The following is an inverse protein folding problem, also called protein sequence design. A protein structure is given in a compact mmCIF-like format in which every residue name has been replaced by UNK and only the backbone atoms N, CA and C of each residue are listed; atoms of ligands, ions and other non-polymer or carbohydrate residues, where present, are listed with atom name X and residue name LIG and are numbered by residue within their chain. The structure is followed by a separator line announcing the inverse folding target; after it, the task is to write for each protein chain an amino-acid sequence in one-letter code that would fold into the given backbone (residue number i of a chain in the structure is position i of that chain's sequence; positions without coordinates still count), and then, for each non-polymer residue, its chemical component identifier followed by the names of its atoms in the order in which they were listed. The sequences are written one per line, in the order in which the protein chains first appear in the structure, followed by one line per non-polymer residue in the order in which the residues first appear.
data_IF_805677109415
#
_entry.id   IF_805677109415
#
_cell.length_a   1.000
_cell.length_b   1.000
_cell.length_c   1.000
_cell.angle_alpha   90.00
_cell.angle_beta   90.00
_cell.angle_gamma   90.00
#
_symmetry.space_group_name_H-M   'P 1'
#
loop_
_entity.id
_entity.type
_entity.pdbx_description
1 polymer ?
#
# COMPACT_ATOMS: atom_id res chain seq x y z
N UNK A 1 20.75 -14.43 9.76
CA UNK A 1 20.81 -13.57 10.40
C UNK A 1 19.89 -12.33 9.01
N UNK A 2 18.49 -12.06 9.18
CA UNK A 2 17.90 -11.23 8.25
C UNK A 2 18.49 -10.37 8.53
N UNK A 3 18.98 -9.51 7.51
CA UNK A 3 19.24 -7.88 7.35
C UNK A 3 17.49 -6.98 7.88
N UNK A 4 17.75 -6.23 8.52
CA UNK A 4 16.66 -5.33 9.09
C UNK A 4 15.98 -4.61 7.54
N UNK A 5 14.52 -5.17 7.28
CA UNK A 5 14.41 -4.35 6.25
C UNK A 5 14.66 -2.84 6.14
N UNK A 6 15.37 -1.95 5.49
CA UNK A 6 15.46 -0.61 5.31
C UNK A 6 14.14 0.14 5.10
N UNK A 7 13.14 0.47 5.66
CA UNK A 7 12.21 1.10 5.40
C UNK A 7 12.93 2.63 5.24
N UNK A 8 12.35 3.10 4.21
CA UNK A 8 12.82 4.39 3.49
C UNK A 8 12.61 5.29 5.04
N UNK A 9 13.25 6.51 4.54
CA UNK A 9 13.32 7.41 5.78
C UNK A 9 11.57 8.33 5.51
N UNK A 10 11.36 8.16 4.49
CA UNK A 10 9.85 8.95 3.83
C UNK A 10 9.16 7.83 3.46
N UNK A 11 8.53 7.34 4.26
CA UNK A 11 7.70 5.82 3.99
C UNK A 11 6.58 6.25 3.17
N UNK A 12 5.73 5.46 2.58
CA UNK A 12 4.34 6.07 2.56
C UNK A 12 3.33 5.32 3.18
N UNK A 13 3.55 4.63 4.58
CA UNK A 13 2.66 4.37 5.77
C UNK A 13 2.65 5.36 6.39
N UNK A 14 3.78 6.58 6.73
CA UNK A 14 4.11 7.65 7.36
C UNK A 14 3.53 9.07 6.35
N UNK A 15 3.12 8.94 5.63
CA UNK A 15 3.20 10.00 4.52
C UNK A 15 2.07 11.15 4.86
N UNK A 16 1.06 11.08 5.59
CA UNK A 16 0.13 11.88 6.45
C UNK A 16 1.11 13.05 7.07
N UNK A 17 2.09 12.08 8.26
CA UNK A 17 2.65 12.44 9.11
C UNK A 17 3.79 13.93 8.29
N UNK A 18 4.85 13.37 7.54
CA UNK A 18 5.41 13.85 6.82
C UNK A 18 4.95 15.29 5.94
N UNK A 19 4.03 14.74 4.90
CA UNK A 19 3.82 15.95 4.30
C UNK A 19 3.01 17.22 5.68
N UNK A 20 2.29 16.94 6.41
CA UNK A 20 1.87 18.08 7.07
C UNK A 20 2.83 19.03 8.08
N UNK A 21 4.03 17.70 8.40
CA UNK A 21 5.04 18.32 9.48
C UNK A 21 6.26 17.49 8.33
N UNK A 22 7.08 18.27 7.56
CA UNK A 22 8.04 18.02 7.06
C UNK A 22 9.65 17.73 8.13
N UNK A 23 9.89 18.46 9.08
CA UNK A 23 11.06 18.16 10.04
C UNK A 23 10.61 16.60 10.49
N UNK A 24 9.26 16.24 11.01
CA UNK A 24 9.04 15.13 11.81
C UNK A 24 10.45 13.79 11.60
N UNK A 25 10.15 13.23 10.28
CA UNK A 25 11.18 12.40 9.97
C UNK A 25 12.43 12.45 10.26
N UNK A 26 13.06 13.36 10.39
CA UNK A 26 14.62 13.59 10.92
C UNK A 26 14.21 13.86 12.38
N UNK A 27 13.47 14.82 13.17
CA UNK A 27 13.66 14.35 14.29
C UNK A 27 13.52 13.05 14.99
N UNK A 28 12.41 12.27 14.41
CA UNK A 28 12.24 11.29 14.82
C UNK A 28 13.31 10.13 14.93
N UNK A 29 14.28 10.32 14.08
CA UNK A 29 15.71 9.11 13.93
C UNK A 29 16.23 9.71 15.15
N UNK A 30 16.27 10.29 16.10
CA UNK A 30 16.68 10.82 17.37
C UNK A 30 16.27 10.01 18.71
N UNK A 31 14.97 9.24 18.35
CA UNK A 31 14.15 8.49 19.30
C UNK A 31 14.29 6.89 19.14
N UNK A 32 14.48 5.78 20.15
CA UNK A 32 14.11 4.68 19.45
C UNK A 32 12.90 4.58 19.21
N UNK A 33 13.12 3.57 18.32
CA UNK A 33 11.71 3.23 17.32
C UNK A 33 11.94 1.30 18.84
N UNK A 34 10.14 1.14 18.84
CA UNK A 34 9.48 0.40 19.52
C UNK A 34 8.74 -0.12 19.02
N UNK A 35 8.55 -1.78 18.25
CA UNK A 35 7.53 -2.40 17.82
C UNK A 35 6.03 -2.16 19.00
N UNK A 36 4.84 -2.25 18.91
CA UNK A 36 3.77 -2.30 19.41
C UNK A 36 3.43 -3.52 18.98
N UNK A 37 2.42 -4.27 20.27
CA UNK A 37 2.10 -5.83 19.96
C UNK A 37 0.74 -5.79 18.61
N UNK A 38 -0.29 -4.38 18.80
CA UNK A 38 -0.83 -3.82 17.24
C UNK A 38 0.23 -3.94 15.97
N UNK A 39 1.74 -3.87 15.77
CA UNK A 39 2.16 -3.63 14.87
C UNK A 39 2.92 -4.81 14.43
N UNK A 40 2.93 -5.67 15.78
CA UNK A 40 3.03 -7.25 15.78
C UNK A 40 1.91 -8.14 15.04
N UNK A 41 1.02 -7.73 15.48
CA UNK A 41 -0.44 -8.57 14.87
C UNK A 41 -0.46 -8.13 13.44
N UNK A 42 -0.25 -6.74 13.17
CA UNK A 42 -0.81 -6.68 12.16
C UNK A 42 0.32 -7.23 10.77
N UNK A 43 1.58 -7.47 11.21
CA UNK A 43 2.39 -8.26 10.79
C UNK A 43 2.14 -9.56 10.59
N UNK A 44 1.59 -10.08 11.15
CA UNK A 44 1.20 -11.59 10.73
C UNK A 44 -0.10 -11.56 10.50
N UNK A 45 -0.79 -10.67 10.02
CA UNK A 45 -2.55 -10.86 9.46
C UNK A 45 -1.69 -10.98 7.89
N UNK A 46 -1.22 -9.87 7.76
CA UNK A 46 -0.48 -8.88 6.48
C UNK A 46 0.19 -10.30 6.02
N UNK A 47 1.01 -11.25 6.35
CA UNK A 47 1.53 -12.79 6.40
C UNK A 47 0.51 -13.81 5.62
N UNK A 48 -0.50 -13.84 6.00
CA UNK A 48 -1.03 -14.49 6.48
C UNK A 48 -2.34 -14.28 5.13
N UNK A 49 -2.72 -13.28 4.82
CA UNK A 49 -3.46 -12.43 3.98
C UNK A 49 -2.72 -12.89 2.63
N UNK A 50 -1.74 -12.46 2.24
CA UNK A 50 -0.62 -12.82 1.60
C UNK A 50 -1.00 -14.03 0.90
N UNK A 51 0.06 -14.90 1.96
CA UNK A 51 -0.37 -16.54 1.83
C UNK A 51 -1.90 -16.77 1.28
N UNK A 52 -3.15 -16.40 1.57
CA UNK A 52 -4.40 -16.93 1.06
C UNK A 52 -4.45 -15.95 -0.05
N UNK A 53 -4.19 -15.06 -0.95
CA UNK A 53 -4.25 -14.63 -1.80
C UNK A 53 -3.16 -14.99 -2.43
N UNK A 54 -1.84 -15.68 -2.27
CA UNK A 54 -1.09 -16.49 -3.24
C UNK A 54 -1.68 -17.65 -3.75
N UNK A 55 -3.22 -18.63 -2.59
CA UNK A 55 -3.39 -19.45 -2.84
C UNK A 55 -4.18 -19.39 -3.62
N UNK A 56 -5.28 -18.89 -3.60
CA UNK A 56 -6.28 -18.41 -4.24
C UNK A 56 -6.03 -18.44 -5.96
N UNK A 57 -4.57 -17.65 -5.79
CA UNK A 57 -4.40 -17.29 -7.38
C UNK A 57 -3.43 -18.60 -8.26
N UNK A 58 -3.42 -19.83 -7.60
CA UNK A 58 -2.93 -20.84 -7.75
C UNK A 58 -1.44 -21.55 -7.29
N UNK A 59 -1.17 -20.68 -6.28
CA UNK A 59 0.26 -21.05 -6.29
C UNK A 59 0.09 -21.36 -4.95
N UNK A 60 0.28 -23.18 -4.99
CA UNK A 60 0.39 -23.74 -3.99
C UNK A 60 1.66 -24.23 -3.19
N UNK A 61 2.26 -23.88 -3.88
CA UNK A 61 3.62 -23.67 -3.38
C UNK A 61 4.20 -22.73 -2.09
N UNK A 62 3.24 -21.57 -2.27
CA UNK A 62 3.66 -20.24 -1.23
C UNK A 62 3.63 -21.45 0.09
N UNK A 63 4.51 -20.55 0.95
CA UNK A 63 4.54 -21.07 2.36
C UNK A 63 3.19 -20.62 3.09
N UNK A 64 3.16 -21.14 3.88
CA UNK A 64 1.83 -20.88 5.03
C UNK A 64 2.78 -20.19 6.39
N UNK A 65 2.39 -18.95 6.65
CA UNK A 65 3.36 -18.29 7.64
C UNK A 65 2.72 -18.47 9.30
N UNK A 66 3.67 -19.12 10.12
CA UNK A 66 2.97 -19.81 11.80
C UNK A 66 3.26 -17.90 12.04
N UNK A 67 2.50 -17.81 13.36
CA UNK A 67 2.64 -16.46 14.22
C UNK A 67 1.79 -16.77 15.54
N UNK A 68 2.46 -16.39 16.41
CA UNK A 68 1.71 -16.26 17.98
C UNK A 68 0.52 -15.75 17.93
N UNK A 69 0.40 -14.73 16.93
CA UNK A 69 -0.76 -13.91 16.87
C UNK A 69 -2.22 -14.35 15.89
N UNK A 70 -1.58 -15.57 15.39
CA UNK A 70 -2.59 -16.14 14.51
C UNK A 70 -3.60 -16.66 15.07
N UNK A 71 -5.30 -16.62 14.82
CA UNK A 71 -6.26 -16.72 15.77
C UNK A 71 -7.50 -16.59 14.60
N UNK A 72 -8.62 -17.07 15.44
CA UNK A 72 -9.65 -17.35 14.24
C UNK A 72 -10.33 -16.08 13.71
N UNK A 73 -10.24 -15.39 14.22
CA UNK A 73 -11.03 -13.54 13.91
C UNK A 73 -9.28 -13.48 12.79
N UNK A 74 -8.27 -13.42 12.94
CA UNK A 74 -7.43 -13.61 11.70
C UNK A 74 -7.48 -14.63 10.40
N UNK A 75 -7.96 -15.53 10.61
CA UNK A 75 -8.23 -16.55 9.96
C UNK A 75 -9.17 -16.19 8.72
N UNK A 76 -10.81 -15.79 9.42
CA UNK A 76 -12.05 -15.29 8.71
C UNK A 76 -11.35 -13.81 7.95
N UNK A 77 -11.00 -12.84 8.54
CA UNK A 77 -10.92 -11.71 8.01
C UNK A 77 -10.02 -11.53 6.98
N UNK A 78 -8.54 -12.49 6.92
CA UNK A 78 -7.64 -12.66 5.87
C UNK A 78 -8.51 -13.72 4.75
N UNK A 79 -9.25 -14.27 4.76
CA UNK A 79 -10.05 -14.83 3.90
C UNK A 79 -11.36 -14.23 3.06
N UNK A 80 -11.88 -13.05 4.12
CA UNK A 80 -12.54 -12.02 3.32
C UNK A 80 -11.66 -11.06 2.24
N UNK A 81 -10.55 -10.90 3.47
CA UNK A 81 -9.89 -10.18 2.32
C UNK A 81 -9.04 -10.90 0.83
N UNK A 82 -8.95 -11.94 0.62
CA UNK A 82 -8.46 -12.53 0.00
C UNK A 82 -9.88 -13.12 -1.26
N UNK A 83 -10.71 -12.91 -0.33
CA UNK A 83 -12.45 -13.31 -1.75
C UNK A 83 -12.09 -12.03 -2.10
N UNK A 84 -12.16 -10.66 -1.64
CA UNK A 84 -12.03 -9.35 -1.92
C UNK A 84 -11.29 -9.28 -3.43
N UNK A 85 -9.92 -10.10 -2.61
CA UNK A 85 -8.82 -9.09 -3.82
C UNK A 85 -9.28 -10.08 -4.86
N UNK A 86 -10.02 -11.24 -5.02
CA UNK A 86 -10.54 -12.63 -6.47
C UNK A 86 -11.60 -11.86 -6.58
N UNK A 87 -12.72 -11.36 -6.29
CA UNK A 87 -13.55 -10.24 -6.82
C UNK A 87 -12.61 -9.71 -7.71
N UNK A 88 -12.39 -8.56 -7.14
CA UNK A 88 -11.83 -7.35 -7.95
C UNK A 88 -10.85 -8.30 -9.13
N UNK A 89 -9.95 -8.90 -9.05
CA UNK A 89 -9.41 -9.59 -10.32
C UNK A 89 -10.33 -10.19 -10.85
N UNK A 90 -11.37 -11.11 -11.15
CA UNK A 90 -12.26 -11.48 -11.80
C UNK A 90 -13.06 -9.70 -12.57
N UNK A 91 -13.19 -9.52 -11.80
CA UNK A 91 -14.04 -7.75 -12.53
C UNK A 91 -12.98 -7.11 -13.62
N UNK A 92 -11.58 -6.61 -13.21
CA UNK A 92 -10.48 -6.51 -13.89
C UNK A 92 -10.66 -7.44 -15.38
N UNK A 93 -10.72 -9.02 -15.33
CA UNK A 93 -10.46 -9.92 -16.72
C UNK A 93 -12.20 -9.61 -17.07
N UNK A 94 -13.02 -9.01 -16.65
CA UNK A 94 -14.09 -8.55 -18.07
C UNK A 94 -14.09 -7.46 -18.38
N UNK A 95 -13.15 -6.48 -18.21
CA UNK A 95 -13.17 -5.10 -18.86
C UNK A 95 -11.93 -5.22 -19.69
N UNK A 96 -10.68 -6.08 -19.07
CA UNK A 96 -9.13 -5.82 -19.66
C UNK A 96 -9.28 -7.89 -20.34
N UNK A 97 -8.59 -7.80 -21.42
CA UNK A 97 -8.33 -9.03 -21.82
C UNK A 97 -6.87 -9.69 -21.41
N UNK A 98 -6.36 -8.70 -20.42
CA UNK A 98 -4.65 -9.31 -19.92
C UNK A 98 -4.57 -8.67 -18.24
N UNK A 99 -5.28 -8.60 -17.47
CA UNK A 99 -5.06 -7.72 -16.27
C UNK A 99 -3.86 -8.58 -15.49
N UNK A 100 -3.06 -7.73 -15.63
CA UNK A 100 -1.92 -8.72 -14.47
C UNK A 100 -2.62 -8.04 -12.92
N UNK A 101 -2.41 -8.80 -11.74
CA UNK A 101 -2.11 -8.58 -10.86
C UNK A 101 -1.20 -8.97 -9.51
N UNK A 102 -0.24 -8.22 -8.92
CA UNK A 102 0.79 -8.88 -7.77
C UNK A 102 0.35 -8.60 -6.55
N UNK A 103 0.74 -9.40 -5.69
CA UNK A 103 0.42 -9.13 -4.47
C UNK A 103 2.11 -9.01 -4.00
N UNK A 104 2.38 -8.04 -2.49
CA UNK A 104 3.27 -7.47 -2.13
C UNK A 104 4.58 -7.28 -2.93
N UNK A 105 3.87 -6.12 -3.95
CA UNK A 105 4.94 -5.51 -4.66
C UNK A 105 5.89 -4.49 -4.38
N UNK A 106 6.57 -4.49 -4.32
CA UNK A 106 7.82 -3.37 -4.21
C UNK A 106 7.77 -2.38 -5.65
N UNK A 107 7.12 -0.94 -4.46
CA UNK A 107 7.12 0.12 -5.80
C UNK A 107 8.12 1.08 -4.97
N UNK A 108 9.04 1.91 -6.51
CA UNK A 108 9.35 2.81 -5.89
C UNK A 108 8.52 4.27 -6.79
N UNK A 109 8.82 4.97 -6.10
CA UNK A 109 8.70 6.41 -6.11
C UNK A 109 9.38 7.45 -6.19
N UNK A 110 10.70 7.12 -5.79
CA UNK A 110 11.88 7.93 -5.39
C UNK A 110 11.75 8.95 -6.76
N UNK A 111 11.11 9.02 -7.75
CA UNK A 111 11.00 9.89 -8.60
C UNK A 111 10.64 11.64 -8.18
N UNK A 112 9.17 11.28 -7.02
CA UNK A 112 8.68 12.25 -6.64
C UNK A 112 9.21 12.29 -5.28
N UNK A 113 9.82 11.27 -4.28
CA UNK A 113 10.35 11.26 -2.82
C UNK A 113 11.78 11.20 -2.72
N UNK A 114 12.52 11.43 -2.24
CA UNK A 114 13.90 10.90 -2.42
C UNK A 114 13.91 9.68 -1.16
N UNK A 115 14.50 8.83 -1.84
CA UNK A 115 14.74 7.42 -1.50
C UNK A 115 13.62 6.82 -1.14
N UNK A 116 12.24 7.35 -1.61
CA UNK A 116 11.10 6.64 -1.71
C UNK A 116 10.86 5.43 -2.16
N UNK A 117 10.50 4.22 -1.53
CA UNK A 117 9.92 3.41 -1.81
C UNK A 117 9.13 2.78 -0.70
N UNK A 118 8.05 1.71 -1.05
CA UNK A 118 6.90 0.86 0.02
C UNK A 118 7.03 -0.59 -0.85
N UNK A 119 5.90 -1.04 -0.28
CA UNK A 119 5.58 -2.22 -0.49
C UNK A 119 3.84 -2.43 -0.82
N UNK A 120 3.21 -2.55 -1.74
CA UNK A 120 1.91 -2.31 -1.81
C UNK A 120 1.33 -4.19 -2.22
N UNK A 121 0.11 -4.01 -0.72
CA UNK A 121 -0.02 -5.28 -0.54
C UNK A 121 -1.13 -6.40 -1.75
N UNK A 122 -1.57 -5.31 -2.63
CA UNK A 122 -2.12 -5.78 -3.86
C UNK A 122 -2.38 -4.63 -4.83
N UNK A 123 -1.73 -5.15 -6.19
CA UNK A 123 -1.96 -3.93 -7.16
C UNK A 123 -2.81 -4.84 -8.68
N UNK A 124 -3.66 -4.24 -8.84
CA UNK A 124 -4.21 -5.02 -10.32
C UNK A 124 -4.06 -4.18 -11.19
N UNK A 125 -3.41 -4.42 -12.18
CA UNK A 125 -3.03 -3.68 -13.62
C UNK A 125 -4.11 -4.28 -14.41
N UNK A 126 -4.62 -2.94 -15.26
CA UNK A 126 -5.73 -3.37 -16.73
C UNK A 126 -5.31 -2.14 -17.42
N UNK A 127 -5.86 -2.46 -18.87
CA UNK A 127 -6.04 -1.11 -19.61
C UNK A 127 -7.12 -0.07 -19.03
N UNK A 128 -6.76 1.21 -19.08
CA UNK A 128 -7.77 2.27 -18.38
C UNK A 128 -7.88 1.96 -16.87
N UNK A 129 -7.15 1.31 -15.84
CA UNK A 129 -7.27 1.15 -14.38
C UNK A 129 -6.42 0.56 -13.95
N UNK A 130 -5.67 1.06 -12.51
CA UNK A 130 -4.78 0.75 -11.92
C UNK A 130 -5.62 0.59 -10.46
N UNK A 131 -5.59 -0.27 -10.19
CA UNK A 131 -6.08 -0.91 -8.57
C UNK A 131 -5.52 -0.71 -7.55
N UNK A 132 -5.25 0.06 -6.68
CA UNK A 132 -4.41 -0.60 -5.28
C UNK A 132 -5.19 -0.51 -4.36
N UNK A 133 -4.55 -1.75 -3.67
CA UNK A 133 -5.64 -2.43 -2.71
C UNK A 133 -4.73 -2.31 -1.38
N UNK A 134 -5.21 -1.93 -0.42
CA UNK A 134 -4.33 -1.87 1.02
C UNK A 134 -4.85 -2.58 2.17
N UNK A 135 -4.48 -3.68 3.16
CA UNK A 135 -5.24 -4.53 3.79
C UNK A 135 -4.86 -3.50 5.16
N UNK A 136 -5.56 -2.84 6.05
CA UNK A 136 -5.78 -2.69 7.37
C UNK A 136 -5.94 -3.41 8.70
N UNK A 137 -5.41 -4.66 8.80
CA UNK A 137 -5.47 -5.44 10.57
C UNK A 137 -6.35 -4.47 11.50
N UNK A 138 -5.89 -3.03 11.80
CA UNK A 138 -5.82 -2.42 13.01
C UNK A 138 -7.12 -1.89 13.37
N UNK A 139 -7.70 -2.05 14.40
CA UNK A 139 -8.98 -1.09 14.87
C UNK A 139 -9.32 0.30 15.37
N UNK A 140 -7.84 0.82 15.47
CA UNK A 140 -8.23 1.71 16.32
C UNK A 140 -8.52 3.49 15.57
N UNK A 141 -8.20 3.58 13.95
CA UNK A 141 -8.66 4.44 13.52
C UNK A 141 -9.21 4.21 12.71
N UNK A 142 -10.31 4.34 11.97
CA UNK A 142 -11.49 4.19 10.29
C UNK A 142 -10.20 5.20 9.36
N UNK A 143 -9.54 4.22 8.46
CA UNK A 143 -8.78 4.63 7.39
C UNK A 143 -9.83 4.89 6.09
N UNK A 144 -9.75 6.19 5.48
CA UNK A 144 -10.00 6.17 4.30
C UNK A 144 -9.23 6.29 3.14
N UNK A 145 -9.45 5.88 2.23
CA UNK A 145 -8.86 5.81 0.79
C UNK A 145 -8.87 7.57 -0.19
N UNK A 146 -9.52 8.04 0.35
CA UNK A 146 -9.75 9.38 -0.68
C UNK A 146 -8.65 10.26 0.41
N UNK A 147 -8.03 10.93 -0.95
CA UNK A 147 -6.86 11.77 -0.78
C UNK A 147 -5.73 10.72 0.24
N UNK A 148 -5.95 9.46 0.29
CA UNK A 148 -4.73 9.05 1.17
C UNK A 148 -3.16 9.13 0.43
N UNK A 149 -2.88 9.95 1.17
CA UNK A 149 -1.23 10.11 0.58
C UNK A 149 -0.67 8.58 0.57
N UNK A 150 -0.34 7.47 1.44
CA UNK A 150 -0.02 6.60 1.32
C UNK A 150 -0.42 5.53 0.17
N UNK A 151 -1.95 5.85 -0.33
CA UNK A 151 -2.30 5.16 -1.65
C UNK A 151 -1.77 5.89 -2.85
N UNK A 152 -1.92 7.37 -2.94
CA UNK A 152 -1.33 7.73 -3.90
C UNK A 152 -0.22 7.70 -3.87
N UNK A 153 1.20 7.26 -3.01
CA UNK A 153 2.35 7.12 -2.95
C UNK A 153 2.73 5.63 -4.03
N UNK A 154 2.05 4.78 -3.46
CA UNK A 154 2.08 3.26 -4.08
C UNK A 154 1.50 3.60 -5.49
N UNK A 155 0.30 4.35 -5.89
CA UNK A 155 -0.37 4.14 -7.47
C UNK A 155 1.16 4.97 -8.46
N UNK A 156 1.64 6.36 -7.46
CA UNK A 156 2.82 6.59 -8.62
C UNK A 156 4.11 5.63 -9.00
N UNK A 157 4.09 4.75 -7.71
CA UNK A 157 5.48 3.53 -7.89
C UNK A 157 4.47 2.83 -9.04
N UNK A 158 3.13 2.16 -8.93
CA UNK A 158 3.12 1.16 -10.01
C UNK A 158 3.16 2.20 -11.42
N UNK A 159 2.66 3.08 -11.20
CA UNK A 159 2.65 3.64 -12.42
C UNK A 159 4.00 4.02 -13.38
N UNK A 160 4.69 4.33 -12.54
CA UNK A 160 5.99 4.18 -12.49
C UNK A 160 6.67 2.97 -13.86
N UNK A 161 5.89 1.99 -12.84
CA UNK A 161 6.58 0.23 -13.12
C UNK A 161 5.60 -0.29 -14.37
N UNK A 162 4.27 -0.15 -14.64
CA UNK A 162 3.17 0.08 -15.37
C UNK A 162 3.28 0.70 -16.53
N UNK A 163 3.17 1.85 -16.40
CA UNK A 163 2.31 3.12 -16.99
C UNK A 163 2.90 3.02 -18.65
N UNK A 164 3.67 2.00 -19.00
CA UNK A 164 4.87 2.36 -20.44
C UNK A 164 3.99 0.60 -21.10
N UNK A 165 3.60 0.28 -20.46
CA UNK A 165 3.05 -1.62 -20.63
C UNK A 165 1.43 -1.61 -20.79
N UNK A 166 0.84 -0.81 -20.04
CA UNK A 166 -0.61 -0.57 -19.99
C UNK A 166 -1.08 1.01 -20.25
N UNK A 167 -2.14 1.12 -21.14
CA UNK A 167 -2.82 2.76 -20.93
C UNK A 167 -3.56 2.62 -19.99
N UNK A 168 -3.40 3.21 -19.02
CA UNK A 168 -3.94 4.02 -17.57
C UNK A 168 -3.71 5.18 -17.50
N UNK A 169 -5.00 5.21 -17.51
CA UNK A 169 -5.65 7.12 -17.51
C UNK A 169 -6.80 7.15 -15.63
N UNK A 170 -7.38 6.00 -15.42
CA UNK A 170 -7.68 6.38 -13.80
C UNK A 170 -6.91 5.29 -12.51
N UNK A 171 -6.80 5.75 -11.90
CA UNK A 171 -5.99 5.43 -10.44
C UNK A 171 -7.25 4.95 -9.57
N UNK A 172 -7.65 3.56 -9.13
CA UNK A 172 -8.82 3.62 -8.05
C UNK A 172 -7.87 2.47 -7.29
N UNK A 173 -7.99 3.43 -5.38
CA UNK A 173 -7.40 2.90 -4.33
C UNK A 173 -8.80 2.81 -3.20
N UNK A 174 -8.50 1.73 -2.77
CA UNK A 174 -9.11 0.71 -1.83
C UNK A 174 -8.09 0.63 -0.46
N UNK A 175 -9.08 1.11 1.09
CA UNK A 175 -8.52 0.68 2.03
C UNK A 175 -9.61 -0.72 2.64
N UNK A 176 -8.90 -1.90 2.55
CA UNK A 176 -9.94 -2.77 2.87
C UNK A 176 -9.65 -3.01 4.70
N UNK A 177 -10.06 -2.28 5.52
CA UNK A 177 -10.26 -3.00 7.35
C UNK A 177 -11.48 -3.62 7.90
N UNK A 178 -11.03 -4.93 7.43
CA UNK A 178 -12.24 -5.34 7.95
C UNK A 178 -12.74 -5.70 9.25
N UNK A 179 -11.60 -5.75 10.64
CA UNK A 179 -11.82 -5.77 11.97
C UNK A 179 -13.05 -3.59 12.05
N UNK A 180 -13.09 -3.31 11.07
CA UNK A 180 -13.61 -2.09 11.37
C UNK A 180 -15.10 -1.55 9.99
N UNK A 181 -15.32 -3.00 9.91
CA UNK A 181 -16.11 -3.10 8.82
C UNK A 181 -16.33 -1.99 7.72
N UNK A 182 -15.08 -1.70 7.52
CA UNK A 182 -14.48 -0.43 6.19
C UNK A 182 -13.67 -1.16 4.86
N UNK A 183 -14.79 -0.92 4.25
CA UNK A 183 -14.24 -0.80 2.32
C UNK A 183 -14.21 0.49 1.77
N UNK A 184 -13.36 1.25 1.89
CA UNK A 184 -13.45 2.15 1.27
C UNK A 184 -12.34 2.73 0.10
N UNK A 185 -13.40 2.78 -0.91
CA UNK A 185 -12.85 3.02 -2.10
C UNK A 185 -12.77 4.67 -2.57
N UNK A 186 -11.75 4.75 -3.73
CA UNK A 186 -11.37 6.46 -4.37
C UNK A 186 -11.25 5.95 -5.32
N UNK A 187 -11.32 6.43 -6.48
CA UNK A 187 -10.81 7.15 -7.66
C UNK A 187 -10.38 8.49 -7.84
N UNK A 188 -9.26 8.49 -8.71
CA UNK A 188 -8.51 9.49 -9.08
C UNK A 188 -7.78 9.18 -10.31
N UNK A 189 -8.42 10.29 -11.48
CA UNK A 189 -7.54 10.43 -12.94
C UNK A 189 -5.98 10.43 -13.11
N UNK A 190 -5.58 9.99 -13.78
CA UNK A 190 -3.74 9.61 -13.44
C UNK A 190 -3.53 11.45 -13.62
N UNK A 191 -3.87 12.16 -14.67
CA UNK A 191 -3.54 13.48 -14.59
C UNK A 191 -3.60 14.16 -13.50
N UNK A 192 -4.51 14.25 -12.67
CA UNK A 192 -4.62 14.39 -11.67
C UNK A 192 -3.87 14.74 -10.62
N UNK A 193 -3.71 12.73 -10.44
CA UNK A 193 -2.32 12.36 -9.78
C UNK A 193 -0.97 13.12 -9.77
N UNK A 194 -0.77 12.82 -10.96
CA UNK A 194 0.42 13.60 -11.66
C UNK A 194 1.23 14.73 -11.32
N UNK A 195 -0.24 15.49 -11.66
CA UNK A 195 -0.29 17.18 -10.82
C UNK A 195 -0.03 17.16 -9.66
N UNK A 196 -0.44 16.47 -8.47
CA UNK A 196 -0.18 16.78 -7.16
C UNK A 196 1.09 16.25 -7.05
N UNK A 197 1.36 14.89 -8.00
CA UNK A 197 2.69 14.49 -7.55
C UNK A 197 4.26 15.59 -7.99
N UNK A 198 4.12 16.85 -8.99
CA UNK A 198 4.86 17.49 -9.38
C UNK A 198 5.07 18.91 -9.15
N UNK A 199 3.90 19.31 -8.01
CA UNK A 199 3.23 20.25 -7.77
C UNK A 199 3.33 20.17 -6.09
N UNK A 200 2.84 19.75 -5.35
CA UNK A 200 2.54 19.80 -3.92
C UNK A 200 3.78 18.36 -3.15
N UNK A 201 3.43 17.11 -3.74
CA UNK A 201 4.43 15.96 -3.20
C UNK A 201 6.17 16.28 -3.58
N UNK A 202 6.46 16.58 -4.58
CA UNK A 202 7.89 16.63 -4.57
C UNK A 202 8.86 17.97 -3.40
N UNK A 203 7.92 19.15 -3.38
CA UNK A 203 8.30 20.44 -2.70
C UNK A 203 8.41 19.73 -1.03
N UNK A 204 7.35 19.05 -0.77
CA UNK A 204 7.13 18.76 0.36
C UNK A 204 7.83 17.42 1.32
N UNK A 205 8.38 16.90 0.03
CA UNK A 205 9.16 15.83 0.16
C UNK A 205 10.64 16.46 0.55
N UNK A 206 11.06 17.12 -0.81
CA UNK A 206 12.01 17.55 -0.12
C UNK A 206 12.30 18.55 1.43
N UNK A 207 11.70 19.12 1.44
CA UNK A 207 11.86 19.42 2.67
C UNK A 207 11.81 18.45 3.84
N UNK A 208 11.07 17.79 3.70
CA UNK A 208 10.67 16.58 4.76
C UNK A 208 12.61 15.84 5.27
N UNK A 209 12.66 15.54 3.65
CA UNK A 209 13.85 14.81 3.55
C UNK A 209 15.25 15.51 3.85
N UNK A 210 15.59 16.94 3.80
CA UNK A 210 15.92 17.87 4.42
C UNK A 210 15.99 17.39 6.06
N UNK A 211 14.79 17.68 6.31
CA UNK A 211 14.11 18.15 7.89
C UNK A 211 14.10 19.98 7.92
N UNK A 212 13.64 20.34 6.92
CA UNK A 212 13.04 21.38 6.92
C UNK A 212 11.65 21.94 6.40
N UNK A 213 11.16 23.08 7.14
CA UNK A 213 10.32 23.50 6.59
C UNK A 213 9.07 23.29 8.52
N UNK A 214 8.24 24.26 8.31
CA UNK A 214 7.17 24.15 9.59
C UNK A 214 6.14 23.40 9.41
#
# INVERSE_FOLDING_TARGET
MTSPTKHALLSASSAHRWLSAPPLPRLEQYFPQSTSTAAEEGTAAHALAEYKVHRALGDLKFPRPSSDYQCDEMELLTDDYSSYIMEQYVKAKKFAKDPLIKVELKLDFSQYVPEGFGTGDCVIVSDHLLHIIDFKYGKGVKVVARNNPQMKLYALGALAMFGNLYNIDEVETTIFQPRMSNISTWTIPVKELMHWANTELKEKAELAFMGKGS
#
